data_IF_771378027076
#
_entry.id   IF_771378027076
#
_cell.length_a   1.000
_cell.length_b   1.000
_cell.length_c   1.000
_cell.angle_alpha   90.00
_cell.angle_beta   90.00
_cell.angle_gamma   90.00
#
_symmetry.space_group_name_H-M   'P 1'
#
loop_
_entity.id
_entity.type
_entity.pdbx_description
1 polymer ?
#
# COMPACT_ATOMS: atom_id res chain seq x y z
N UNK A 1 35.70 -20.18 -22.53
CA UNK A 1 34.39 -18.32 -21.77
C UNK A 1 33.29 -18.39 -20.89
N UNK A 2 32.97 -19.75 -20.78
CA UNK A 2 31.24 -19.27 -20.14
C UNK A 2 31.31 -19.45 -19.07
N UNK A 3 32.27 -20.01 -18.18
CA UNK A 3 32.30 -19.85 -16.71
C UNK A 3 32.77 -18.88 -16.06
N UNK A 4 33.13 -18.01 -16.31
CA UNK A 4 33.27 -15.80 -15.84
C UNK A 4 31.63 -15.47 -16.20
N UNK A 5 30.71 -15.64 -16.93
CA UNK A 5 29.60 -15.01 -16.76
C UNK A 5 28.63 -15.86 -15.89
N UNK A 6 28.73 -16.65 -15.13
CA UNK A 6 27.96 -17.54 -14.32
C UNK A 6 27.97 -16.92 -12.61
N UNK A 7 29.72 -16.69 -12.55
CA UNK A 7 29.91 -15.62 -10.90
C UNK A 7 29.36 -14.29 -11.10
N UNK A 8 29.53 -13.29 -12.43
CA UNK A 8 28.42 -12.29 -12.20
C UNK A 8 27.10 -12.37 -11.81
N UNK A 9 26.50 -13.40 -12.17
CA UNK A 9 25.25 -13.16 -11.60
C UNK A 9 24.75 -13.77 -10.26
N UNK A 10 25.81 -14.37 -9.28
CA UNK A 10 25.64 -14.67 -8.29
C UNK A 10 25.92 -13.86 -7.27
N UNK A 11 26.53 -12.45 -7.18
CA UNK A 11 26.87 -11.31 -6.39
C UNK A 11 25.52 -10.26 -5.92
N UNK A 12 24.43 -10.67 -6.27
CA UNK A 12 23.36 -9.82 -5.77
C UNK A 12 23.25 -10.38 -4.64
N UNK A 13 23.65 -10.09 -3.55
CA UNK A 13 23.29 -10.28 -2.38
C UNK A 13 21.60 -9.82 -1.82
N UNK A 14 20.76 -10.30 -1.63
CA UNK A 14 19.33 -10.35 -1.44
C UNK A 14 19.82 -9.57 -0.16
N UNK A 15 18.47 -7.97 -0.25
CA UNK A 15 18.65 -7.57 1.14
C UNK A 15 18.36 -8.24 2.06
N UNK A 16 18.73 -7.56 3.66
CA UNK A 16 18.32 -8.32 5.08
C UNK A 16 16.89 -8.36 4.78
N UNK A 17 16.25 -9.23 5.67
CA UNK A 17 15.20 -9.50 5.98
C UNK A 17 14.78 -8.36 6.58
N UNK A 18 15.23 -7.67 7.42
CA UNK A 18 15.42 -6.48 8.79
C UNK A 18 15.90 -5.09 7.99
N UNK A 19 16.43 -5.52 7.00
CA UNK A 19 16.71 -4.34 6.18
C UNK A 19 15.11 -3.70 5.03
N UNK A 20 14.33 -4.93 4.80
CA UNK A 20 13.48 -5.15 4.02
C UNK A 20 12.16 -4.81 4.82
N UNK A 21 11.98 -5.32 6.33
CA UNK A 21 10.88 -4.84 7.04
C UNK A 21 11.16 -3.17 7.47
N UNK A 22 12.37 -2.38 7.56
CA UNK A 22 12.38 -1.77 7.90
C UNK A 22 12.15 -0.57 6.88
N UNK A 23 12.40 -0.66 5.17
CA UNK A 23 12.06 0.09 4.42
C UNK A 23 10.23 -0.22 4.07
N UNK A 24 10.29 -1.63 4.43
CA UNK A 24 8.76 -1.04 4.39
C UNK A 24 7.63 -0.33 5.27
N UNK A 25 8.80 -0.21 6.45
CA UNK A 25 7.63 0.79 7.36
C UNK A 25 7.86 2.27 6.99
N UNK A 26 9.01 2.61 6.30
CA UNK A 26 9.26 3.82 5.79
C UNK A 26 8.76 4.21 4.67
N UNK A 27 8.37 3.38 4.09
CA UNK A 27 7.18 3.35 2.31
C UNK A 27 6.11 3.67 3.23
N UNK A 28 5.97 2.70 4.05
CA UNK A 28 3.83 2.57 4.62
C UNK A 28 4.13 4.28 5.35
N UNK A 29 4.74 4.61 5.86
CA UNK A 29 5.23 5.81 6.93
C UNK A 29 4.60 7.04 5.49
N UNK A 30 5.42 7.28 4.35
CA UNK A 30 5.65 7.44 3.21
C UNK A 30 3.74 7.85 2.57
N UNK A 31 3.59 6.71 2.23
CA UNK A 31 2.25 6.56 1.85
C UNK A 31 0.86 7.39 2.34
N UNK A 32 1.12 6.77 3.98
CA UNK A 32 -0.07 7.13 5.02
C UNK A 32 0.11 9.59 4.68
N UNK A 33 1.24 9.45 4.96
CA UNK A 33 1.55 10.69 4.72
C UNK A 33 1.08 11.68 3.80
N UNK A 34 1.24 11.23 2.41
CA UNK A 34 0.82 11.83 1.18
C UNK A 34 -0.71 11.50 1.50
N UNK A 35 -1.48 10.15 1.95
CA UNK A 35 -2.89 10.16 2.24
C UNK A 35 -3.55 10.98 2.96
N UNK A 36 -3.25 11.60 4.13
CA UNK A 36 -3.69 12.13 5.26
C UNK A 36 -3.30 13.24 5.53
N UNK A 37 -2.19 14.11 4.98
CA UNK A 37 -1.51 15.35 5.08
C UNK A 37 -2.71 16.37 4.00
N UNK A 38 -2.83 17.38 4.68
CA UNK A 38 -4.01 18.23 4.07
C UNK A 38 -3.09 18.96 3.15
N UNK A 39 -3.70 18.77 1.99
CA UNK A 39 -2.37 19.75 0.60
C UNK A 39 -3.40 21.02 1.31
N UNK A 40 -4.19 21.11 1.56
CA UNK A 40 -4.95 22.94 2.10
C UNK A 40 -5.46 23.35 3.47
N UNK A 41 -4.39 22.59 4.30
CA UNK A 41 -4.84 22.46 5.97
C UNK A 41 -6.05 21.92 6.76
N UNK A 42 -6.70 21.54 5.46
CA UNK A 42 -8.43 21.59 6.28
C UNK A 42 -8.76 20.23 6.49
N UNK A 43 -8.02 18.99 7.46
CA UNK A 43 -8.95 18.28 7.88
C UNK A 43 -8.06 17.62 9.35
N UNK A 44 -8.28 17.79 9.97
CA UNK A 44 -7.85 17.15 11.28
C UNK A 44 -8.06 15.85 11.62
N UNK A 45 -7.38 14.80 10.91
CA UNK A 45 -7.57 13.65 11.37
C UNK A 45 -7.18 13.22 12.52
N UNK A 46 -8.39 13.02 13.58
CA UNK A 46 -7.79 13.01 15.03
C UNK A 46 -7.06 11.28 15.31
N UNK A 47 -7.63 10.17 14.79
CA UNK A 47 -7.60 9.26 14.89
C UNK A 47 -6.87 8.30 12.99
N UNK A 48 -6.53 7.50 12.66
CA UNK A 48 -6.26 6.59 11.81
C UNK A 48 -6.18 5.32 12.08
N UNK A 49 -6.75 4.40 11.28
CA UNK A 49 -7.49 2.78 11.02
C UNK A 49 -6.99 2.01 10.10
N UNK A 50 -6.34 1.14 10.82
CA UNK A 50 -5.63 0.51 9.52
C UNK A 50 -6.52 -0.99 9.53
N UNK A 51 -6.90 -1.05 8.13
CA UNK A 51 -6.73 -3.00 8.30
C UNK A 51 -5.77 -3.27 8.81
N UNK A 52 -6.29 -4.61 9.53
CA UNK A 52 -5.17 -5.72 9.83
C UNK A 52 -4.43 -6.35 9.19
N UNK A 53 -4.40 -6.60 8.34
CA UNK A 53 -4.39 -7.31 7.20
C UNK A 53 -4.08 -6.55 5.63
N UNK A 54 -2.62 -7.15 5.60
CA UNK A 54 -2.66 -6.25 3.76
C UNK A 54 -3.38 -6.84 2.80
N UNK A 55 -3.72 -5.90 2.10
CA UNK A 55 -4.51 -6.08 0.58
C UNK A 55 -4.01 -6.76 -0.19
N UNK A 56 -4.65 -7.82 -0.85
CA UNK A 56 -4.28 -8.79 -2.00
C UNK A 56 -4.42 -7.79 -3.13
N UNK A 57 -4.83 -6.93 -3.46
CA UNK A 57 -6.22 -6.22 -4.26
C UNK A 57 -5.57 -5.99 -5.71
N UNK A 58 -5.35 -7.19 -6.48
CA UNK A 58 -4.55 -6.25 -7.89
C UNK A 58 -5.84 -6.49 -9.18
N UNK A 59 -6.67 -7.35 -9.23
CA UNK A 59 -7.63 -7.32 -10.08
C UNK A 59 -9.14 -7.69 -9.75
N UNK A 60 -9.78 -7.23 -9.35
CA UNK A 60 -11.28 -7.23 -9.41
C UNK A 60 -11.83 -7.41 -10.56
N UNK A 61 -12.57 -8.76 -10.85
CA UNK A 61 -13.66 -8.89 -11.67
C UNK A 61 -13.33 -9.16 -12.87
N UNK A 62 -11.85 -9.04 -13.39
CA UNK A 62 -11.16 -9.22 -14.76
C UNK A 62 -10.30 -10.04 -14.87
N UNK A 63 -10.05 -10.82 -15.96
CA UNK A 63 -8.79 -12.08 -16.27
C UNK A 63 -7.56 -11.70 -15.57
N UNK A 64 -6.85 -12.21 -14.76
CA UNK A 64 -5.73 -12.18 -14.02
C UNK A 64 -4.43 -11.57 -14.88
N UNK A 65 -3.84 -12.70 -15.87
CA UNK A 65 -3.29 -12.34 -16.97
C UNK A 65 -3.06 -11.04 -17.56
N UNK A 66 -4.36 -10.72 -18.00
CA UNK A 66 -4.66 -9.50 -18.95
C UNK A 66 -4.95 -8.48 -17.96
N UNK A 67 -4.85 -8.20 -17.06
CA UNK A 67 -4.99 -7.44 -15.36
C UNK A 67 -3.01 -7.18 -15.30
N UNK A 68 -2.66 -7.91 -15.18
CA UNK A 68 -0.99 -8.11 -14.41
C UNK A 68 -0.35 -7.60 -16.10
N UNK A 69 -0.41 -7.88 -17.30
CA UNK A 69 -0.13 -7.37 -18.48
C UNK A 69 0.23 -5.46 -18.12
N UNK A 70 -1.54 -5.38 -18.23
CA UNK A 70 -1.67 -4.00 -17.98
C UNK A 70 -1.16 -3.05 -17.14
N UNK A 71 -1.08 -3.71 -15.72
CA UNK A 71 -0.49 -3.07 -14.63
C UNK A 71 1.36 -3.34 -15.21
N UNK A 72 1.65 -3.88 -15.62
CA UNK A 72 2.81 -3.98 -16.58
C UNK A 72 3.50 -3.12 -17.23
N UNK A 73 2.72 -2.67 -18.02
CA UNK A 73 2.57 -1.43 -19.17
C UNK A 73 2.94 -0.37 -18.63
N UNK A 74 1.49 -0.39 -17.96
CA UNK A 74 1.53 1.50 -17.03
C UNK A 74 2.75 1.64 -16.09
N UNK A 75 3.44 0.51 -15.62
CA UNK A 75 4.33 0.73 -14.78
C UNK A 75 5.15 0.98 -15.42
N UNK A 76 5.95 0.42 -17.00
CA UNK A 76 7.10 0.69 -17.47
C UNK A 76 6.71 2.09 -17.99
N UNK A 77 5.61 2.62 -18.36
CA UNK A 77 4.96 3.79 -18.72
C UNK A 77 5.10 5.01 -17.97
N UNK A 78 5.19 4.87 -16.49
CA UNK A 78 5.20 5.92 -15.44
C UNK A 78 6.11 7.25 -15.55
N UNK A 79 4.55 8.41 -15.13
CA UNK A 79 5.57 9.54 -15.39
C UNK A 79 6.93 10.37 -14.66
N UNK A 80 6.90 9.56 -13.37
CA UNK A 80 8.25 9.17 -12.51
C UNK A 80 9.10 8.63 -12.44
N UNK A 81 8.92 7.98 -14.47
CA UNK A 81 9.97 6.84 -14.73
C UNK A 81 9.62 5.68 -14.48
N UNK A 82 10.41 4.88 -15.50
CA UNK A 82 9.85 3.86 -15.54
C UNK A 82 10.02 2.69 -14.26
N UNK A 83 9.78 1.89 -13.66
CA UNK A 83 9.90 1.22 -12.82
C UNK A 83 10.97 -0.09 -13.57
N UNK A 84 12.01 -0.75 -12.38
CA UNK A 84 12.43 -1.93 -12.75
C UNK A 84 11.49 -2.97 -12.68
N UNK A 85 11.93 -3.88 -13.77
CA UNK A 85 11.35 -4.83 -13.49
C UNK A 85 11.35 -5.66 -12.40
N UNK A 86 12.02 -5.89 -11.59
CA UNK A 86 12.44 -6.82 -10.33
C UNK A 86 11.60 -6.27 -9.38
N UNK A 87 11.31 -4.93 -9.00
CA UNK A 87 10.34 -4.26 -8.39
C UNK A 87 8.94 -4.64 -8.60
N UNK A 88 8.55 -4.79 -10.14
CA UNK A 88 7.13 -5.35 -10.49
C UNK A 88 6.98 -6.51 -10.06
N UNK A 89 8.09 -7.29 -10.40
CA UNK A 89 8.15 -8.98 -9.90
C UNK A 89 7.98 -9.17 -8.56
N UNK A 90 8.35 -8.38 -7.67
CA UNK A 90 8.04 -8.90 -6.01
C UNK A 90 7.28 -7.88 -5.83
N UNK A 91 6.43 -7.14 -6.54
CA UNK A 91 5.26 -6.73 -5.52
C UNK A 91 3.98 -7.89 -6.35
N UNK A 92 4.04 -8.00 -7.84
CA UNK A 92 3.17 -9.14 -7.94
C UNK A 92 3.42 -10.58 -7.05
N UNK A 93 4.40 -10.82 -6.99
CA UNK A 93 4.76 -12.04 -6.21
C UNK A 93 3.99 -12.08 -4.56
N UNK A 94 4.35 -10.72 -4.06
CA UNK A 94 3.56 -10.76 -2.34
C UNK A 94 2.18 -10.45 -2.73
N UNK A 95 1.93 -9.44 -3.41
CA UNK A 95 0.58 -9.00 -3.66
C UNK A 95 -0.42 -10.57 -3.72
N UNK A 96 0.01 -11.46 -4.09
CA UNK A 96 -0.61 -13.05 -4.00
C UNK A 96 -1.02 -13.79 -2.58
N UNK A 97 -0.44 -13.20 -1.27
CA UNK A 97 -0.79 -13.74 -0.22
C UNK A 97 -1.22 -12.39 0.80
N UNK A 98 -2.34 -13.22 1.38
CA UNK A 98 -2.46 -12.08 2.88
C UNK A 98 -1.40 -11.98 3.59
N UNK A 99 -1.67 -11.07 4.77
CA UNK A 99 -0.90 -11.15 5.84
C UNK A 99 -1.22 -10.39 6.95
N UNK A 100 -0.35 -10.44 8.18
CA UNK A 100 -0.86 -9.52 9.25
C UNK A 100 -0.27 -7.99 8.87
N UNK A 101 -0.97 -6.59 8.85
CA UNK A 101 -0.25 -5.74 8.62
C UNK A 101 0.85 -5.58 9.62
N UNK A 102 2.14 -4.84 9.41
CA UNK A 102 3.13 -4.23 10.28
C UNK A 102 3.33 -2.88 10.48
N UNK A 103 2.83 -2.38 11.12
CA UNK A 103 3.41 -0.64 11.18
C UNK A 103 3.58 -0.68 12.07
N UNK A 104 5.02 -0.07 12.64
CA UNK A 104 5.70 0.78 13.29
C UNK A 104 6.34 2.28 13.39
N UNK A 105 6.14 2.81 12.70
CA UNK A 105 6.51 4.10 12.43
C UNK A 105 5.06 4.74 13.13
N UNK A 106 5.96 6.08 13.70
CA UNK A 106 5.16 6.69 14.78
C UNK A 106 4.41 8.00 13.72
N UNK A 107 2.79 8.00 14.26
CA UNK A 107 2.01 9.03 14.18
C UNK A 107 1.78 10.18 15.14
N UNK A 108 1.56 10.96 14.88
CA UNK A 108 1.07 12.10 15.75
C UNK A 108 -0.06 11.65 16.36
N UNK A 109 -1.00 10.85 15.38
CA UNK A 109 -2.50 10.78 16.13
C UNK A 109 -2.80 9.26 16.01
N UNK A 110 -3.48 8.65 17.11
CA UNK A 110 -3.66 7.61 17.44
C UNK A 110 -3.93 7.06 16.58
N UNK A 111 -3.65 5.41 16.20
CA UNK A 111 -3.69 4.34 15.20
C UNK A 111 -4.66 3.02 16.02
N UNK A 112 -5.26 3.11 15.16
CA UNK A 112 -6.39 0.94 15.17
C UNK A 112 -5.73 0.10 14.72
N UNK A 113 -5.74 -0.57 14.89
CA UNK A 113 -5.78 -2.25 13.54
C UNK A 113 -7.53 -2.31 13.64
N UNK A 114 -7.97 -3.21 12.80
CA UNK A 114 -9.35 -4.13 12.86
C UNK A 114 -8.99 -4.75 11.38
N UNK A 115 -10.43 -5.99 11.56
CA UNK A 115 -10.52 -6.62 10.57
C UNK A 115 -11.89 -6.08 9.86
N UNK A 116 -11.77 -5.65 8.69
CA UNK A 116 -12.78 -4.52 8.01
C UNK A 116 -13.73 -5.41 7.70
N UNK A 117 -13.84 -6.53 7.65
CA UNK A 117 -15.30 -7.21 7.73
C UNK A 117 -16.10 -6.95 9.51
N UNK A 118 -16.01 -6.54 10.15
CA UNK A 118 -16.20 -7.06 11.74
C UNK A 118 -16.83 -5.65 11.42
N UNK A 119 -17.11 -4.69 10.85
CA UNK A 119 -17.12 -2.99 10.93
C UNK A 119 -18.23 -2.95 10.01
N UNK A 120 -19.36 -2.32 9.81
CA UNK A 120 -20.09 -1.59 8.46
C UNK A 120 -20.26 0.04 8.87
N UNK A 121 -19.87 0.48 7.89
CA UNK A 121 -20.16 2.02 7.59
C UNK A 121 -21.65 2.33 7.44
N UNK A 122 -22.29 3.12 8.22
CA UNK A 122 -23.66 3.48 8.07
C UNK A 122 -23.85 4.84 8.43
N UNK A 123 -24.65 4.94 7.53
CA UNK A 123 -25.60 6.71 7.95
C UNK A 123 -26.37 6.40 8.47
N UNK A 124 -27.18 4.94 8.63
CA UNK A 124 -27.95 4.40 9.28
C UNK A 124 -27.97 4.04 10.18
N UNK A 125 -28.01 3.68 11.68
CA UNK A 125 -27.92 2.71 13.16
C UNK A 125 -28.64 1.80 12.93
N UNK A 126 -28.86 0.60 11.76
CA UNK A 126 -29.10 -0.49 11.70
C UNK A 126 -27.74 -1.96 11.80
N UNK A 127 -27.63 -2.67 12.97
CA UNK A 127 -26.83 -3.33 13.14
C UNK A 127 -27.18 -4.75 12.30
N UNK A 128 -26.33 -4.78 10.80
CA UNK A 128 -26.17 -6.11 10.41
C UNK A 128 -25.37 -7.02 10.33
N UNK A 129 -26.07 -8.36 11.06
CA UNK A 129 -24.71 -9.23 11.12
C UNK A 129 -24.13 -9.32 11.96
N UNK A 130 -24.19 -8.66 13.38
CA UNK A 130 -23.47 -8.84 14.20
C UNK A 130 -22.07 -7.45 14.08
N UNK A 131 -21.75 -6.99 13.18
CA UNK A 131 -20.95 -5.94 12.74
C UNK A 131 -21.16 -4.75 13.48
N UNK A 132 -20.65 -3.91 13.82
CA UNK A 132 -20.55 -2.85 14.74
C UNK A 132 -20.07 -1.57 13.83
N UNK A 133 -21.50 -0.24 14.11
CA UNK A 133 -20.73 0.61 13.41
C UNK A 133 -19.45 1.30 13.75
N UNK A 134 -18.88 1.62 12.43
CA UNK A 134 -17.45 2.29 12.87
C UNK A 134 -17.73 3.53 13.31
N UNK A 135 -17.91 4.34 13.20
CA UNK A 135 -18.15 5.76 13.84
C UNK A 135 -18.69 5.82 15.47
N UNK A 136 -19.07 4.56 15.85
CA UNK A 136 -19.22 4.72 17.37
C UNK A 136 -17.81 4.01 17.91
N UNK A 137 -17.00 3.22 17.52
CA UNK A 137 -16.18 2.69 17.62
C UNK A 137 -14.67 3.66 17.67
N UNK A 138 -14.61 4.29 16.66
CA UNK A 138 -13.71 4.81 16.19
C UNK A 138 -13.87 6.52 16.38
N UNK A 139 -14.24 7.35 16.68
CA UNK A 139 -15.20 8.89 16.87
C UNK A 139 -13.81 9.56 16.13
N UNK A 140 -13.80 10.04 15.26
CA UNK A 140 -12.66 10.80 14.91
C UNK A 140 -11.62 10.44 14.01
N UNK A 141 -12.34 9.06 13.57
CA UNK A 141 -11.66 8.25 12.53
C UNK A 141 -12.49 8.73 11.21
N UNK A 142 -11.74 9.49 10.03
CA UNK A 142 -12.86 9.11 8.91
C UNK A 142 -12.82 8.26 8.00
N UNK A 143 -12.21 7.03 7.93
CA UNK A 143 -12.59 5.93 7.54
C UNK A 143 -11.35 5.06 7.43
N UNK A 144 -11.19 3.39 6.77
CA UNK A 144 -10.00 2.59 7.22
C UNK A 144 -9.26 2.66 6.32
N UNK A 145 -8.21 2.39 6.39
CA UNK A 145 -6.96 2.41 5.42
C UNK A 145 -6.54 1.22 5.55
N UNK A 146 -6.73 0.51 3.97
CA UNK A 146 -5.63 -0.88 3.34
C UNK A 146 -4.17 -0.27 3.01
N UNK A 147 -3.27 -1.19 3.06
CA UNK A 147 -2.20 -1.37 2.60
C UNK A 147 -2.24 -2.71 2.11
N UNK A 148 -1.68 -3.03 0.57
CA UNK A 148 -1.07 -3.82 -0.10
C UNK A 148 0.55 -4.18 0.86
N UNK A 149 1.37 -5.53 0.88
CA UNK A 149 2.60 -5.71 0.86
C UNK A 149 3.43 -4.29 -0.51
N UNK A 150 5.06 -4.31 0.15
CA UNK A 150 5.56 -3.44 -0.74
C UNK A 150 6.42 -4.34 -1.34
N UNK A 151 6.29 -3.90 -2.86
CA UNK A 151 7.24 -4.12 -3.70
C UNK A 151 8.53 -3.82 -4.09
N UNK A 152 9.62 -3.86 -4.08
CA UNK A 152 11.00 -3.34 -3.88
C UNK A 152 12.09 -4.24 -5.07
N UNK A 153 13.00 -3.08 -5.24
CA UNK A 153 14.33 -3.53 -6.36
C UNK A 153 14.94 -4.06 -5.13
N UNK A 154 16.11 -4.86 -5.54
CA UNK A 154 17.23 -5.80 -4.94
C UNK A 154 17.79 -4.52 -3.91
N UNK A 155 17.78 -3.31 -4.10
CA UNK A 155 19.10 -1.73 -3.79
C UNK A 155 18.02 -1.37 -2.22
N UNK A 156 16.94 -1.70 -2.39
CA UNK A 156 15.26 -0.82 -1.68
C UNK A 156 15.73 0.56 -2.18
N UNK A 157 15.88 0.94 -3.00
CA UNK A 157 16.14 2.45 -3.33
C UNK A 157 14.23 2.73 -4.46
N UNK A 158 13.78 1.76 -4.96
CA UNK A 158 12.83 2.16 -5.90
C UNK A 158 11.61 1.08 -4.81
N UNK A 159 10.01 1.41 -4.81
CA UNK A 159 9.14 1.13 -4.12
C UNK A 159 8.08 1.15 -5.12
N UNK A 160 7.28 -0.02 -4.99
CA UNK A 160 5.37 0.40 -5.10
C UNK A 160 4.38 -0.51 -4.08
N UNK A 161 3.62 -0.20 -4.01
CA UNK A 161 2.59 -0.16 -2.99
C UNK A 161 1.35 0.62 -3.54
N UNK A 162 0.46 -0.75 -3.05
CA UNK A 162 -1.34 -0.07 -3.40
C UNK A 162 -1.92 0.57 -1.92
N UNK A 163 -2.64 1.32 -1.96
CA UNK A 163 -3.77 1.92 -0.96
C UNK A 163 -4.78 1.48 -1.01
N UNK A 164 -6.27 2.02 -0.28
CA UNK A 164 -7.40 1.87 -0.44
C UNK A 164 -7.84 3.06 0.70
N UNK A 165 -8.33 3.46 0.76
CA UNK A 165 -9.36 3.94 1.83
C UNK A 165 -10.79 3.95 1.69
N UNK A 166 -11.70 3.38 2.57
CA UNK A 166 -12.52 3.32 2.80
C UNK A 166 -13.71 4.39 4.15
N UNK A 167 -14.62 5.27 3.26
CA UNK A 167 -15.20 6.27 4.57
C UNK A 167 -16.81 4.97 4.39
N UNK A 168 -17.18 4.61 3.66
CA UNK A 168 -18.94 4.08 3.79
C UNK A 168 -18.98 2.98 2.34
N UNK A 169 -20.04 2.66 2.09
CA UNK A 169 -20.58 2.10 1.11
C UNK A 169 -20.25 2.46 -0.23
N UNK A 170 -20.64 3.56 -0.40
CA UNK A 170 -20.28 4.52 -1.29
C UNK A 170 -19.02 5.61 -1.48
N UNK A 171 -18.57 5.10 -0.47
CA UNK A 171 -17.27 6.32 -0.53
C UNK A 171 -16.60 5.69 -0.24
N UNK A 172 -14.88 5.49 -1.18
CA UNK A 172 -13.82 4.43 -1.45
C UNK A 172 -13.12 5.33 -2.14
N UNK A 173 -11.49 4.61 -2.64
CA UNK A 173 -10.65 4.94 -3.23
C UNK A 173 -9.34 4.36 -3.15
N UNK A 174 -9.16 3.91 -4.23
CA UNK A 174 -7.87 3.14 -4.16
C UNK A 174 -6.94 3.37 -4.89
N UNK A 175 -5.52 3.53 -4.72
CA UNK A 175 -4.54 4.08 -5.15
C UNK A 175 -3.28 3.22 -5.49
N UNK A 176 -2.68 3.34 -6.36
CA UNK A 176 -1.02 2.49 -6.57
C UNK A 176 0.03 4.19 -6.19
N UNK A 177 1.13 3.67 -5.72
CA UNK A 177 2.03 4.89 -5.31
C UNK A 177 2.99 4.01 -5.98
N UNK A 178 4.36 4.91 -6.56
CA UNK A 178 5.41 4.43 -7.01
C UNK A 178 6.50 6.16 -5.98
N UNK A 179 7.13 5.01 -5.40
CA UNK A 179 8.27 5.67 -4.68
C UNK A 179 9.87 5.64 -5.21
N UNK A 180 10.11 6.48 -4.19
CA UNK A 180 11.59 6.17 -4.67
C UNK A 180 12.58 6.91 -3.68
N UNK A 181 13.76 6.43 -3.21
CA UNK A 181 14.66 6.68 -2.15
C UNK A 181 15.41 7.67 -2.86
N UNK A 182 15.39 9.38 -1.86
CA UNK A 182 15.70 10.29 -1.88
C UNK A 182 16.37 10.98 -1.02
N UNK A 183 17.91 11.27 -1.41
CA UNK A 183 18.33 11.80 0.03
C UNK A 183 18.46 11.29 1.43
N UNK A 184 18.26 9.60 1.36
CA UNK A 184 18.13 8.83 2.58
C UNK A 184 16.84 8.43 2.92
N UNK A 185 15.78 9.14 1.98
CA UNK A 185 14.12 9.11 2.46
C UNK A 185 13.32 8.66 1.68
N UNK A 186 12.27 7.99 1.44
CA UNK A 186 11.29 7.46 0.67
C UNK A 186 10.00 8.85 0.42
N UNK A 187 9.91 8.56 -0.60
CA UNK A 187 9.31 9.79 -1.24
C UNK A 187 8.35 9.44 -2.60
N UNK A 188 6.78 9.92 -2.42
CA UNK A 188 6.17 9.17 -3.32
C UNK A 188 5.83 10.27 -4.53
N UNK A 189 6.48 9.43 -5.88
CA UNK A 189 7.30 9.93 -6.98
C UNK A 189 6.10 10.06 -8.09
N UNK A 190 5.03 9.37 -8.22
CA UNK A 190 3.63 9.37 -8.66
C UNK A 190 2.77 8.68 -7.85
N UNK A 191 1.26 9.28 -7.92
CA UNK A 191 0.22 8.48 -7.75
C UNK A 191 -0.86 8.03 -8.64
N UNK A 192 -1.85 7.02 -8.59
CA UNK A 192 -3.00 7.30 -9.46
C UNK A 192 -3.96 6.70 -8.78
N UNK A 193 -5.40 7.03 -9.00
CA UNK A 193 -6.47 6.26 -8.71
C UNK A 193 -6.51 4.96 -9.88
N UNK A 194 -6.63 3.97 -8.85
CA UNK A 194 -7.32 2.58 -9.69
C UNK A 194 -9.11 2.56 -9.81
N UNK A 195 -9.57 2.79 -8.49
CA UNK A 195 -10.88 2.53 -8.61
C UNK A 195 -11.51 3.70 -7.20
N UNK A 196 -12.46 3.97 -7.75
CA UNK A 196 -13.55 4.86 -6.79
C UNK A 196 -15.16 4.08 -6.38
N UNK A 197 -15.31 4.25 -5.60
CA UNK A 197 -16.74 3.58 -4.94
C UNK A 197 -17.42 5.24 -4.90
#
# INVERSE_FOLDING_TARGET
>A
MAALCWLYFKSQTQPDQKAVATAEDEVYEAVVRDMVMPKNGQSRISQLVFSDTVDIYLCPGVDRASCEEGFRKRLLTAAGGPLRTETIQDFLQKSRTKGPLSITFHTDVPRAFIDPNTVYFDFVPIEKNGQKDFGRIFPGANGIISLSHVGFDHTLHEAIVSSSFMCGGLCGTGRRHILRKKWGKWVVVESWIVWVA
#
